data_IF_920828026336
#
_entry.id   IF_920828026336
#
_cell.length_a   1.000
_cell.length_b   1.000
_cell.length_c   1.000
_cell.angle_alpha   90.00
_cell.angle_beta   90.00
_cell.angle_gamma   90.00
#
_symmetry.space_group_name_H-M   'P 1'
#
loop_
_entity.id
_entity.type
_entity.pdbx_description
1 polymer ?
#
# COMPACT_ATOMS: atom_id res chain seq x y z
N UNK A 1 -3.90 5.14 23.60
CA UNK A 1 -4.45 5.75 22.42
C UNK A 1 -5.25 4.99 21.87
N UNK A 2 -6.39 5.02 20.64
CA UNK A 2 -7.14 3.79 19.94
C UNK A 2 -6.31 3.62 18.58
N UNK A 3 -6.68 2.95 17.91
CA UNK A 3 -6.68 2.59 16.41
C UNK A 3 -6.61 3.51 15.40
N UNK A 4 -8.31 4.15 15.72
CA UNK A 4 -8.66 5.36 14.94
C UNK A 4 -7.59 6.38 15.22
N UNK A 5 -7.15 6.85 16.61
CA UNK A 5 -6.56 7.80 16.70
C UNK A 5 -4.93 7.81 15.94
N UNK A 6 -4.36 6.74 16.29
CA UNK A 6 -2.98 6.38 14.99
C UNK A 6 -3.42 6.42 14.27
N UNK A 7 -4.48 6.10 13.29
CA UNK A 7 -4.41 5.86 11.64
C UNK A 7 -4.85 7.92 10.98
N UNK A 8 -5.38 8.26 12.31
CA UNK A 8 -5.75 9.92 12.26
C UNK A 8 -4.34 10.68 12.28
N UNK A 9 -3.51 10.17 13.28
CA UNK A 9 -1.94 10.79 13.74
C UNK A 9 -1.29 10.17 11.91
N UNK A 10 -1.31 9.13 11.69
CA UNK A 10 -0.44 8.37 10.80
C UNK A 10 -0.80 9.37 9.40
N UNK A 11 -1.96 9.74 9.21
CA UNK A 11 -2.48 10.70 8.31
C UNK A 11 -2.63 12.33 8.16
N UNK A 12 -2.10 13.05 9.33
CA UNK A 12 -2.20 13.97 9.40
C UNK A 12 -0.18 14.24 9.28
N UNK A 13 0.51 13.30 10.03
CA UNK A 13 1.73 13.60 9.77
C UNK A 13 2.37 13.39 8.26
N UNK A 14 1.54 12.38 7.97
CA UNK A 14 2.10 11.56 6.42
C UNK A 14 0.99 12.75 5.22
N UNK A 15 0.63 13.78 5.66
CA UNK A 15 -0.73 14.23 4.54
C UNK A 15 -0.18 14.27 3.36
N UNK A 16 1.23 15.29 3.02
CA UNK A 16 1.73 15.78 1.96
C UNK A 16 2.58 14.56 1.33
N UNK A 17 3.01 13.52 2.02
CA UNK A 17 3.16 12.19 1.05
C UNK A 17 2.28 11.56 0.89
N UNK A 18 1.17 11.32 0.96
CA UNK A 18 -0.09 10.30 0.98
C UNK A 18 -0.95 11.51 -0.54
N UNK A 19 -0.87 12.74 -0.29
CA UNK A 19 -0.96 13.56 -1.33
C UNK A 19 -0.47 13.56 -2.36
N UNK A 20 0.52 13.73 -2.49
CA UNK A 20 2.13 13.63 -4.03
C UNK A 20 1.54 12.17 -4.15
N UNK A 21 1.65 10.23 -3.29
CA UNK A 21 1.32 9.28 -3.69
C UNK A 21 -0.06 9.12 -4.26
N UNK A 22 -0.95 10.14 -3.92
CA UNK A 22 -2.34 9.96 -4.45
C UNK A 22 -2.64 10.64 -5.81
N UNK A 23 -1.43 11.33 -6.87
CA UNK A 23 -1.62 11.97 -7.55
C UNK A 23 -1.15 10.78 -8.84
N UNK A 24 -1.87 11.74 -10.04
CA UNK A 24 -1.65 10.80 -11.51
C UNK A 24 -0.32 10.53 -11.64
N UNK A 25 0.85 11.36 -10.71
CA UNK A 25 2.45 11.32 -11.13
C UNK A 25 2.68 9.34 -10.72
N UNK A 26 2.00 8.81 -9.49
CA UNK A 26 2.48 7.69 -8.64
C UNK A 26 2.43 6.62 -10.08
N UNK A 27 1.33 6.84 -11.18
CA UNK A 27 1.36 5.62 -12.17
C UNK A 27 2.28 6.03 -13.32
N UNK A 28 2.58 7.47 -13.46
CA UNK A 28 3.66 7.95 -14.51
C UNK A 28 5.38 7.27 -13.76
N UNK A 29 5.27 7.07 -12.55
CA UNK A 29 6.74 6.85 -11.61
C UNK A 29 6.68 4.77 -12.24
N UNK A 30 5.37 4.31 -11.27
CA UNK A 30 5.30 3.28 -11.31
C UNK A 30 5.70 2.24 -13.15
N UNK A 31 5.45 3.19 -13.90
CA UNK A 31 5.36 3.03 -15.23
C UNK A 31 6.49 3.21 -16.45
N UNK A 32 7.32 4.08 -15.18
CA UNK A 32 8.53 4.82 -15.79
C UNK A 32 8.26 6.00 -16.93
N UNK A 33 7.27 6.35 -16.80
CA UNK A 33 6.78 7.30 -17.93
C UNK A 33 5.82 6.38 -19.25
N UNK A 34 5.68 5.46 -19.49
CA UNK A 34 5.25 4.81 -20.36
C UNK A 34 3.43 4.33 -19.89
N UNK A 35 2.71 5.50 -19.94
CA UNK A 35 1.41 5.29 -19.49
C UNK A 35 0.28 4.53 -20.63
N UNK A 36 0.78 3.48 -21.14
CA UNK A 36 0.05 2.53 -22.00
C UNK A 36 -1.41 1.93 -21.06
N UNK A 37 -2.17 1.00 -21.25
CA UNK A 37 -2.74 0.49 -20.66
C UNK A 37 -2.32 -1.16 -20.16
N UNK A 38 -1.81 -1.34 -20.36
CA UNK A 38 -0.59 -2.73 -20.55
C UNK A 38 0.11 -2.57 -19.64
N UNK A 39 0.98 -1.49 -19.93
CA UNK A 39 2.00 -1.01 -18.76
C UNK A 39 1.47 -0.69 -17.35
N UNK A 40 0.58 0.11 -17.29
CA UNK A 40 -0.35 0.26 -15.85
C UNK A 40 -0.89 -0.64 -15.37
N UNK A 41 -1.64 -2.18 -16.42
CA UNK A 41 -1.74 -3.29 -15.27
C UNK A 41 -0.72 -3.97 -15.11
N UNK A 42 0.11 -4.14 -16.11
CA UNK A 42 1.52 -4.56 -15.33
C UNK A 42 2.44 -4.06 -14.12
N UNK A 43 2.36 -2.52 -14.16
CA UNK A 43 2.84 -2.08 -12.48
C UNK A 43 2.00 -2.42 -11.84
N UNK A 44 0.55 -2.48 -12.03
CA UNK A 44 -0.49 -3.15 -10.93
C UNK A 44 -0.23 -4.12 -10.47
N UNK A 45 -0.10 -5.30 -11.71
CA UNK A 45 -0.11 -6.97 -10.94
C UNK A 45 1.39 -7.08 -10.44
N UNK A 46 2.71 -6.15 -10.76
CA UNK A 46 3.64 -6.08 -9.59
C UNK A 46 3.38 -5.49 -8.25
N UNK A 47 2.36 -4.50 -8.01
CA UNK A 47 1.89 -4.32 -6.45
C UNK A 47 1.42 -5.06 -5.89
N UNK A 48 0.34 -6.14 -6.39
CA UNK A 48 -0.06 -6.99 -5.92
C UNK A 48 0.33 -7.98 -5.93
N UNK A 49 1.43 -8.49 -6.48
CA UNK A 49 2.49 -9.74 -6.24
C UNK A 49 3.54 -9.51 -4.82
N UNK A 50 3.98 -8.18 -5.04
CA UNK A 50 5.03 -8.08 -3.81
C UNK A 50 4.09 -8.18 -2.70
N UNK A 51 2.53 -6.83 -2.66
CA UNK A 51 2.11 -7.55 -1.30
C UNK A 51 1.67 -9.02 -1.30
N UNK A 52 1.04 -9.72 -1.87
CA UNK A 52 0.59 -11.47 -2.09
C UNK A 52 2.42 -12.26 -0.97
N UNK A 53 3.21 -11.05 -1.85
CA UNK A 53 4.75 -12.46 -1.43
C UNK A 53 4.71 -11.56 0.27
N UNK A 54 4.64 -10.92 0.56
CA UNK A 54 4.87 -9.98 1.85
C UNK A 54 3.70 -10.64 3.19
N UNK A 55 2.42 -10.67 3.12
CA UNK A 55 1.72 -10.98 3.76
C UNK A 55 1.42 -12.13 3.62
N UNK A 56 2.05 -13.38 2.72
CA UNK A 56 1.70 -14.59 2.42
C UNK A 56 2.83 -15.05 3.75
N UNK A 57 4.12 -14.87 3.20
CA UNK A 57 5.47 -15.02 4.61
C UNK A 57 4.78 -14.38 5.56
N UNK A 58 4.51 -13.37 6.20
CA UNK A 58 4.11 -12.47 7.43
C UNK A 58 2.74 -13.76 8.21
N UNK A 59 1.95 -14.46 6.94
CA UNK A 59 1.02 -14.94 7.73
C UNK A 59 1.22 -16.52 7.92
N UNK A 60 2.70 -17.12 7.59
CA UNK A 60 3.10 -18.13 7.96
C UNK A 60 4.22 -17.93 9.14
N UNK A 61 4.54 -16.64 9.32
CA UNK A 61 5.44 -16.30 10.44
C UNK A 61 4.76 -16.31 11.71
N UNK A 62 3.14 -15.74 11.38
CA UNK A 62 2.69 -14.61 12.76
C UNK A 62 1.82 -15.99 13.61
N UNK A 63 1.31 -15.78 14.58
CA UNK A 63 -0.01 -16.34 15.29
C UNK A 63 -0.89 -15.64 15.68
N UNK A 64 -2.20 -16.50 15.88
CA UNK A 64 -3.20 -16.02 16.55
C UNK A 64 -4.43 -14.96 15.03
N UNK A 65 -5.15 -14.01 15.28
CA UNK A 65 -6.00 -13.40 14.62
C UNK A 65 -5.33 -12.30 13.83
N UNK A 66 -3.91 -12.17 14.01
CA UNK A 66 -3.03 -11.54 12.77
C UNK A 66 -2.63 -11.99 11.71
N UNK A 67 -2.25 -13.27 11.88
CA UNK A 67 -1.84 -14.23 10.80
C UNK A 67 -3.09 -14.55 9.82
N UNK A 68 -3.99 -14.91 10.42
CA UNK A 68 -5.70 -14.90 9.67
C UNK A 68 -5.73 -13.36 8.72
N UNK A 69 -5.23 -12.25 9.05
CA UNK A 69 -5.25 -11.29 8.46
C UNK A 69 -5.00 -11.33 7.63
N UNK A 70 -3.21 -11.39 8.07
CA UNK A 70 -2.35 -11.28 6.90
C UNK A 70 -2.65 -12.67 5.54
N UNK A 71 -3.53 -13.68 5.90
CA UNK A 71 -3.45 -14.52 5.14
C UNK A 71 -4.73 -14.24 4.12
N UNK A 72 -5.93 -13.75 4.80
CA UNK A 72 -6.63 -12.98 3.80
C UNK A 72 -5.97 -12.01 2.96
N UNK A 73 -5.52 -11.15 3.13
CA UNK A 73 -4.48 -10.15 2.52
C UNK A 73 -4.00 -10.93 1.36
N UNK A 74 -3.03 -11.82 1.71
CA UNK A 74 -2.08 -12.74 0.82
C UNK A 74 -2.76 -12.88 -0.30
N UNK A 75 -4.31 -13.94 -0.08
CA UNK A 75 -5.27 -14.58 -0.80
C UNK A 75 -5.83 -13.19 -2.07
N UNK A 76 -6.54 -12.43 -1.14
CA UNK A 76 -6.97 -10.95 -1.79
C UNK A 76 -6.09 -10.51 -2.96
N UNK A 77 -4.38 -10.34 -2.61
CA UNK A 77 -3.82 -9.68 -2.95
C UNK A 77 -3.17 -10.80 -4.72
N UNK A 78 -3.30 -11.88 -4.29
CA UNK A 78 -3.40 -13.02 -5.11
C UNK A 78 -4.53 -13.06 -6.57
N UNK A 79 -5.35 -13.08 -6.15
CA UNK A 79 -7.06 -12.49 -6.99
C UNK A 79 -7.00 -11.68 -7.65
N UNK A 80 -6.78 -10.47 -6.56
CA UNK A 80 -6.73 -9.12 -8.24
C UNK A 80 -5.26 -9.15 -8.92
N UNK A 81 -4.37 -9.95 -8.49
CA UNK A 81 -3.26 -9.88 -9.51
C UNK A 81 -3.82 -10.68 -10.54
N UNK A 82 -4.10 -12.30 -10.54
CA UNK A 82 -4.59 -13.27 -11.56
C UNK A 82 -5.61 -12.24 -12.11
N UNK A 83 -6.82 -11.35 -11.63
CA UNK A 83 -7.63 -10.89 -12.58
C UNK A 83 -7.10 -9.82 -13.65
N UNK A 84 -6.15 -9.06 -13.42
CA UNK A 84 -5.55 -8.31 -14.09
C UNK A 84 -5.18 -8.64 -15.55
N UNK A 85 -5.07 -9.73 -15.36
CA UNK A 85 -4.41 -10.19 -16.81
C UNK A 85 -3.11 -9.89 -17.10
N UNK A 86 -2.12 -9.52 -16.48
CA UNK A 86 -0.70 -8.92 -17.29
C UNK A 86 0.13 -9.33 -16.47
N UNK A 87 1.48 -10.11 -17.01
CA UNK A 87 2.53 -10.25 -15.92
C UNK A 87 3.05 -9.09 -15.42
N UNK A 88 3.64 -9.62 -13.94
CA UNK A 88 4.27 -8.55 -12.97
C UNK A 88 5.42 -8.50 -13.29
N UNK A 89 6.11 -7.08 -13.31
CA UNK A 89 7.41 -7.10 -13.60
C UNK A 89 8.71 -7.16 -12.72
N UNK A 90 9.86 -7.18 -12.97
CA UNK A 90 10.55 -7.33 -11.69
C UNK A 90 10.81 -6.70 -10.36
N UNK A 91 10.42 -5.26 -10.73
CA UNK A 91 11.03 -4.23 -9.62
C UNK A 91 9.67 -4.37 -8.17
N UNK A 92 10.00 -4.79 -7.18
CA UNK A 92 9.33 -4.64 -6.21
C UNK A 92 9.39 -3.39 -5.39
N UNK A 93 8.36 -2.76 -5.31
CA UNK A 93 7.99 -1.32 -4.42
C UNK A 93 8.60 -1.48 -2.90
N UNK A 94 9.69 -0.31 -2.82
CA UNK A 94 10.66 0.03 -2.12
C UNK A 94 9.74 -0.34 -0.65
N UNK A 95 9.02 0.09 -0.50
CA UNK A 95 8.00 -0.07 0.89
C UNK A 95 8.18 -1.40 1.52
N UNK A 96 8.50 -2.60 0.28
CA UNK A 96 7.99 -3.77 1.51
C UNK A 96 9.12 -4.07 1.65
N UNK A 97 10.53 -3.58 1.45
CA UNK A 97 11.80 -3.79 2.20
C UNK A 97 11.47 -3.30 3.28
N UNK A 98 10.96 -2.27 3.87
CA UNK A 98 10.43 -2.19 5.61
C UNK A 98 9.78 -3.10 5.55
N UNK A 99 8.75 -3.50 4.93
CA UNK A 99 7.47 -4.32 5.77
C UNK A 99 8.85 -5.65 6.06
N UNK A 100 9.36 -6.13 5.03
CA UNK A 100 10.03 -7.83 5.51
C UNK A 100 10.66 -7.65 6.51
N UNK A 101 10.90 -6.55 6.94
CA UNK A 101 12.51 -6.06 7.83
C UNK A 101 11.41 -5.69 9.67
N UNK A 102 10.25 -5.81 9.27
CA UNK A 102 9.10 -5.64 10.21
C UNK A 102 8.92 -7.33 11.27
N UNK A 103 8.95 -7.45 12.55
CA UNK A 103 9.07 -9.19 13.06
C UNK A 103 7.83 -9.01 14.02
N UNK A 104 7.97 -7.82 15.13
CA UNK A 104 6.95 -8.39 15.78
C UNK A 104 5.52 -7.76 15.14
N UNK A 105 4.11 -8.19 16.22
CA UNK A 105 2.78 -8.30 15.30
C UNK A 105 2.40 -6.89 15.58
N UNK A 106 3.07 -5.72 16.74
CA UNK A 106 2.41 -4.47 16.46
C UNK A 106 2.93 -3.57 15.07
N UNK A 107 4.10 -4.17 15.44
CA UNK A 107 4.93 -3.14 14.23
C UNK A 107 4.71 -3.73 12.56
N UNK A 108 4.51 -5.08 12.34
CA UNK A 108 3.48 -6.02 11.03
C UNK A 108 2.42 -5.16 11.06
N UNK A 109 1.28 -4.75 12.37
CA UNK A 109 -0.11 -4.16 11.76
C UNK A 109 -0.05 -2.51 11.81
N UNK A 110 0.82 -2.46 11.81
CA UNK A 110 0.82 -0.53 12.00
C UNK A 110 2.04 -0.18 10.39
N UNK A 111 2.71 -1.08 9.94
CA UNK A 111 3.23 -0.99 8.41
C UNK A 111 1.85 -1.40 7.71
N UNK A 112 1.21 -2.74 8.11
CA UNK A 112 0.35 -2.79 7.19
C UNK A 112 -0.38 -1.75 7.05
N UNK A 113 -0.96 -0.99 8.27
CA UNK A 113 -1.75 -0.03 8.25
C UNK A 113 -1.05 1.15 7.12
N UNK A 114 0.16 1.23 7.50
CA UNK A 114 0.73 2.52 6.39
C UNK A 114 0.78 1.86 4.80
N UNK A 115 0.87 0.49 4.51
CA UNK A 115 0.59 0.20 3.05
C UNK A 115 -1.10 0.21 2.96
N UNK A 116 -1.76 0.08 3.56
CA UNK A 116 -2.81 -0.13 3.68
C UNK A 116 -3.42 1.86 2.77
N UNK A 117 -3.11 2.49 3.57
CA UNK A 117 -3.08 3.84 3.09
C UNK A 117 -2.69 4.55 2.16
N UNK A 118 -1.08 3.87 1.69
CA UNK A 118 -0.51 3.93 0.24
C UNK A 118 -1.49 3.23 -0.93
N UNK A 119 -1.46 2.01 -0.69
CA UNK A 119 -2.43 1.04 -1.91
C UNK A 119 -3.61 1.54 -2.11
N UNK A 120 -4.38 2.34 -1.67
CA UNK A 120 -6.10 2.91 -1.51
C UNK A 120 -5.75 4.05 -2.09
N UNK A 121 -4.91 5.19 -2.11
CA UNK A 121 -4.27 6.33 -3.29
C UNK A 121 -4.27 5.99 -4.32
N UNK A 122 -2.98 4.72 -4.71
CA UNK A 122 -2.94 4.07 -6.02
C UNK A 122 -3.81 3.70 -6.80
N UNK A 123 -5.00 2.80 -5.95
CA UNK A 123 -5.93 2.46 -6.63
C UNK A 123 -6.99 3.20 -7.36
N UNK A 124 -7.30 4.50 -6.50
CA UNK A 124 -7.89 5.51 -7.07
C UNK A 124 -7.15 6.06 -8.43
N UNK A 125 -5.93 6.21 -8.26
CA UNK A 125 -5.37 6.52 -9.29
C UNK A 125 -5.19 5.44 -10.70
N UNK A 126 -5.24 4.01 -10.62
CA UNK A 126 -5.99 3.56 -11.77
C UNK A 126 -7.35 3.39 -11.90
N UNK A 127 -8.40 3.55 -11.31
CA UNK A 127 -9.73 4.21 -11.27
C UNK A 127 -10.09 5.04 -12.41
N UNK A 128 -9.30 6.38 -11.64
CA UNK A 128 -9.38 7.44 -12.55
C UNK A 128 -8.59 7.46 -13.92
N UNK A 129 -7.43 6.31 -14.08
CA UNK A 129 -6.98 6.55 -15.53
C UNK A 129 -7.69 5.83 -16.28
N UNK A 130 -8.15 4.50 -15.74
CA UNK A 130 -9.55 3.57 -16.82
C UNK A 130 -10.25 4.58 -17.24
N UNK A 131 -10.97 5.12 -16.17
CA UNK A 131 -12.52 5.80 -16.57
C UNK A 131 -11.78 6.76 -17.46
N UNK A 132 -10.61 7.59 -17.79
CA UNK A 132 -10.11 8.82 -18.50
C UNK A 132 -9.85 7.29 -19.87
N UNK A 133 -9.52 6.44 -19.88
CA UNK A 133 -9.52 5.63 -21.21
C UNK A 133 -10.63 4.72 -21.52
N UNK A 134 -11.83 5.34 -21.21
CA UNK A 134 -12.73 5.14 -21.42
C UNK A 134 -13.21 3.37 -21.59
N UNK A 135 -12.33 2.79 -20.08
CA UNK A 135 -12.57 1.45 -20.07
C UNK A 135 -13.42 1.52 -18.51
N UNK A 136 -14.60 1.46 -18.24
CA UNK A 136 -15.10 1.26 -16.99
C UNK A 136 -15.28 0.17 -15.89
N UNK A 137 -15.02 -1.05 -16.88
CA UNK A 137 -14.95 -2.28 -16.71
C UNK A 137 -14.09 -2.37 -15.32
N UNK A 138 -12.85 -2.28 -16.00
CA UNK A 138 -11.02 -2.09 -15.53
C UNK A 138 -10.98 -1.10 -13.78
N UNK A 139 -12.13 -0.24 -14.46
CA UNK A 139 -11.85 1.08 -13.34
C UNK A 139 -12.82 0.94 -12.42
N UNK A 140 -13.90 -0.51 -12.18
CA UNK A 140 -15.24 -0.81 -11.43
C UNK A 140 -14.11 -1.68 -10.46
N UNK A 141 -13.30 -2.52 -11.47
CA UNK A 141 -12.12 -3.37 -10.48
C UNK A 141 -11.27 -2.74 -9.55
N UNK A 142 -10.77 -1.96 -10.08
CA UNK A 142 -9.99 -0.95 -8.86
C UNK A 142 -10.74 -0.03 -7.64
N UNK A 143 -11.68 0.20 -8.52
CA UNK A 143 -12.74 0.79 -7.47
C UNK A 143 -13.43 -0.10 -5.57
N UNK A 144 -13.35 -1.17 -6.65
CA UNK A 144 -13.86 -2.37 -5.64
C UNK A 144 -13.10 -2.50 -4.70
N UNK A 145 -11.15 -2.52 -5.49
CA UNK A 145 -10.10 -3.19 -5.35
C UNK A 145 -9.76 -2.16 -3.66
N UNK A 146 -9.99 -0.92 -3.84
CA UNK A 146 -10.00 0.47 -3.32
C UNK A 146 -10.78 0.10 -1.76
N UNK A 147 -11.66 -0.13 -1.62
CA UNK A 147 -12.56 -0.67 -0.81
C UNK A 147 -12.62 -2.03 0.02
N UNK A 148 -12.11 -3.03 -0.94
CA UNK A 148 -11.73 -4.19 -0.03
C UNK A 148 -10.36 -3.92 0.70
N UNK A 149 -9.71 -2.78 0.33
CA UNK A 149 -8.00 -2.68 1.30
C UNK A 149 -8.13 -1.70 2.16
N UNK A 150 -9.59 -0.75 2.59
CA UNK A 150 -10.30 -0.17 3.17
C UNK A 150 -11.09 -1.17 4.19
N UNK A 151 -11.74 -2.01 3.80
CA UNK A 151 -11.99 -3.42 5.03
C UNK A 151 -10.83 -4.36 5.76
N UNK A 152 -9.89 -4.74 4.99
CA UNK A 152 -8.43 -4.64 5.45
C UNK A 152 -7.84 -3.84 6.39
N UNK A 153 -8.12 -2.67 6.26
CA UNK A 153 -7.21 -1.20 7.34
C UNK A 153 -8.31 -1.68 8.45
N UNK A 154 -9.38 -1.52 8.56
CA UNK A 154 -10.49 -1.75 9.95
C UNK A 154 -10.33 -2.99 10.31
N UNK A 155 -9.70 -4.13 9.89
CA UNK A 155 -9.72 -5.46 10.69
C UNK A 155 -8.45 -5.38 11.31
N UNK A 156 -7.20 -4.28 10.67
CA UNK A 156 -6.06 -4.30 11.47
C UNK A 156 -5.99 -3.19 12.71
N UNK A 157 -7.26 -2.03 12.37
CA UNK A 157 -7.15 -1.52 13.23
C UNK A 157 -7.85 -1.93 14.68
N UNK A 158 -9.16 -2.89 14.51
CA UNK A 158 -9.92 -3.79 15.17
C UNK A 158 -8.60 -4.34 16.06
N UNK A 159 -7.03 -5.39 14.97
CA UNK A 159 -6.29 -5.98 15.71
C UNK A 159 -5.19 -5.08 16.59
N UNK A 160 -4.89 -4.39 15.86
CA UNK A 160 -4.23 -2.87 17.15
C UNK A 160 -5.28 -2.57 18.36
N UNK A 161 -6.26 -2.31 18.18
CA UNK A 161 -6.86 -2.14 19.72
C UNK A 161 -6.88 -3.40 20.69
N UNK A 162 -7.11 -4.70 19.99
CA UNK A 162 -6.98 -5.41 20.88
C UNK A 162 -5.09 -6.15 21.46
N UNK A 163 -4.32 -5.49 20.64
CA UNK A 163 -3.06 -5.78 20.78
C UNK A 163 -2.25 -5.10 21.71
N UNK A 164 -1.97 -3.92 21.41
CA UNK A 164 -1.52 -2.66 22.07
C UNK A 164 -2.50 -2.35 23.73
N UNK A 165 -1.03 -2.67 24.66
CA UNK A 165 -1.73 -2.62 26.20
C UNK A 165 -0.40 -1.54 26.25
N UNK A 166 0.44 -0.74 25.75
CA UNK A 166 1.28 -0.03 25.92
C UNK A 166 1.17 1.70 24.82
N UNK A 167 1.96 2.66 25.68
CA UNK A 167 1.87 3.40 24.61
C UNK A 167 3.23 3.48 23.78
N UNK A 168 4.17 2.65 24.24
CA UNK A 168 5.30 1.84 23.43
C UNK A 168 4.71 1.10 22.71
N UNK A 169 3.57 0.29 22.60
CA UNK A 169 3.27 -0.52 21.20
C UNK A 169 2.60 0.24 20.26
N UNK A 170 1.59 1.26 20.98
CA UNK A 170 1.08 2.79 19.81
C UNK A 170 2.39 3.36 19.12
N UNK A 171 3.39 3.61 19.45
CA UNK A 171 4.40 4.62 19.21
C UNK A 171 5.12 3.81 18.25
N UNK A 172 5.50 2.13 18.32
CA UNK A 172 5.77 1.21 17.58
C UNK A 172 4.92 0.98 16.31
N UNK A 173 4.00 1.08 16.25
CA UNK A 173 2.77 0.61 15.38
C UNK A 173 2.97 2.09 14.44
N UNK A 174 2.64 2.99 15.02
CA UNK A 174 2.73 4.35 14.25
C UNK A 174 4.57 4.90 13.59
N UNK A 175 5.09 4.52 13.73
CA UNK A 175 6.67 4.85 13.77
C UNK A 175 6.89 3.19 12.39
N UNK A 176 5.51 2.21 12.35
CA UNK A 176 6.45 1.66 11.52
C UNK A 176 5.24 1.96 9.99
N UNK A 177 3.94 2.44 10.11
CA UNK A 177 2.86 3.15 9.26
C UNK A 177 3.70 4.29 8.70
N UNK A 178 4.28 4.94 9.48
CA UNK A 178 5.10 6.35 9.04
C UNK A 178 6.44 5.96 7.92
N UNK A 179 7.29 4.70 8.48
CA UNK A 179 8.10 4.42 7.39
C UNK A 179 7.85 3.64 6.22
N UNK A 180 6.77 2.90 6.13
CA UNK A 180 6.37 2.54 5.36
C UNK A 180 5.54 3.52 4.15
N UNK A 181 5.34 4.61 4.66
CA UNK A 181 4.39 5.64 3.55
C UNK A 181 5.64 6.57 3.18
N UNK A 182 6.55 6.97 3.93
CA UNK A 182 7.58 7.55 3.82
C UNK A 182 8.86 7.08 2.43
N UNK A 183 8.89 5.69 2.82
CA UNK A 183 9.76 4.78 1.52
C UNK A 183 8.97 4.79 0.83
N UNK A 184 7.92 4.90 0.41
CA UNK A 184 7.02 4.80 -0.45
C UNK A 184 6.97 6.54 -1.28
N UNK A 185 6.72 7.23 -0.77
CA UNK A 185 7.44 8.46 -0.78
C UNK A 185 8.56 9.00 -2.01
N UNK A 186 9.54 8.38 -0.82
CA UNK A 186 11.26 8.20 -1.62
C UNK A 186 11.23 7.85 -2.33
N UNK A 187 10.86 6.61 -3.11
CA UNK A 187 10.98 5.56 -4.27
C UNK A 187 9.85 6.52 -5.62
N UNK A 188 8.88 7.45 -5.23
CA UNK A 188 8.23 8.17 -5.98
C UNK A 188 8.99 9.21 -6.48
N UNK A 189 9.70 9.83 -5.41
CA UNK A 189 10.41 11.09 -5.57
C UNK A 189 11.68 10.93 -6.51
N UNK A 190 12.56 9.67 -6.11
CA UNK A 190 13.75 9.38 -7.10
C UNK A 190 13.48 9.01 -8.30
N UNK A 191 12.71 8.20 -8.23
CA UNK A 191 11.71 7.75 -9.61
C UNK A 191 11.40 8.82 -10.82
N UNK A 192 10.68 9.57 -10.17
CA UNK A 192 10.21 11.16 -10.80
C UNK A 192 11.59 12.20 -10.94
N UNK A 193 12.33 12.20 -10.60
CA UNK A 193 13.42 13.05 -10.26
C UNK A 193 14.38 12.33 -11.59
N UNK A 194 14.57 10.92 -11.47
CA UNK A 194 15.44 10.15 -12.50
C UNK A 194 14.87 10.04 -14.05
N UNK A 195 13.61 10.10 -13.97
CA UNK A 195 12.54 10.80 -15.49
C UNK A 195 12.33 11.92 -15.82
N UNK A 196 12.79 12.75 -14.78
CA UNK A 196 13.43 14.72 -15.33
C UNK A 196 12.17 15.08 -15.13
N UNK A 197 11.12 14.86 -13.97
CA UNK A 197 10.12 15.32 -13.29
C UNK A 197 10.78 15.91 -12.08
N UNK A 198 10.36 17.35 -11.95
CA UNK A 198 10.80 18.11 -10.71
C UNK A 198 10.06 17.78 -9.09
N UNK A 199 9.60 17.14 -8.86
CA UNK A 199 8.58 16.67 -7.79
C UNK A 199 9.15 17.63 -6.77
N UNK A 200 8.03 18.18 -6.19
CA UNK A 200 7.93 19.38 -4.66
C UNK A 200 8.53 18.41 -3.93
N UNK A 201 9.71 18.62 -3.19
CA UNK A 201 10.13 17.76 -1.83
C UNK A 201 9.05 18.28 -0.99
N UNK A 202 9.04 17.04 -0.18
CA UNK A 202 8.26 17.54 1.32
C UNK A 202 9.66 17.82 2.03
N UNK A 203 9.02 18.72 3.01
CA UNK A 203 9.69 19.29 4.04
C UNK A 203 9.66 19.14 5.53
#
# INVERSE_FOLDING_TARGET
MTAADLIDAVRDDQQTELSRLGSSKTLYADTRGEMAPEVVLSAAATREQAAHDTFDAWSDDSHDDAAALFADAAAETAERRDSLDAEPGDETPAMHGVLDDLNGTVERLGGFVGWTLVDKKVKEQYTGFFTGQADPQTASTFRSAGSDVETLREKAAELLDAVCESDDDWDAAEAAAIEVIATAYDEYFETLEDLGVNPKPVC
#
